data_IF_073750650613
#
_entry.id   IF_073750650613
#
_cell.length_a   1.000
_cell.length_b   1.000
_cell.length_c   1.000
_cell.angle_alpha   90.00
_cell.angle_beta   90.00
_cell.angle_gamma   90.00
#
_symmetry.space_group_name_H-M   'P 1'
#
loop_
_entity.id
_entity.type
_entity.pdbx_description
1 polymer ?
#
# COMPACT_ATOMS: atom_id res chain seq x y z
N UNK A 1 14.51 20.58 13.84
CA UNK A 1 14.29 21.83 14.81
C UNK A 1 13.61 22.75 14.29
N UNK A 2 13.12 24.01 14.65
CA UNK A 2 12.88 25.34 14.02
C UNK A 2 13.06 26.32 14.35
N UNK A 3 13.61 27.61 14.49
CA UNK A 3 13.78 28.77 14.96
C UNK A 3 13.44 29.39 14.28
N UNK A 4 12.65 30.50 14.37
CA UNK A 4 12.27 31.91 13.95
C UNK A 4 12.85 33.00 14.77
N UNK A 5 13.45 34.26 14.49
CA UNK A 5 13.99 35.43 14.78
C UNK A 5 13.03 36.35 14.60
N UNK A 6 13.15 37.42 15.43
CA UNK A 6 12.83 39.03 14.82
C UNK A 6 14.26 40.41 15.31
N UNK A 7 13.40 41.22 14.43
CA UNK A 7 14.34 42.04 14.79
C UNK A 7 15.66 42.40 14.05
N UNK A 8 15.24 42.34 12.69
CA UNK A 8 17.04 42.35 11.90
C UNK A 8 17.86 43.58 12.11
N UNK A 9 18.98 42.94 12.19
CA UNK A 9 20.13 44.19 12.78
C UNK A 9 20.66 44.87 11.26
N UNK A 10 20.70 44.47 10.58
CA UNK A 10 21.53 44.32 8.70
C UNK A 10 20.30 44.14 7.87
N UNK A 11 19.75 45.46 7.34
CA UNK A 11 18.33 44.88 5.72
C UNK A 11 19.66 43.90 5.18
N UNK A 12 18.71 42.97 4.42
CA UNK A 12 18.87 42.08 3.73
C UNK A 12 20.58 40.97 4.05
N UNK A 13 19.97 40.31 5.09
CA UNK A 13 21.00 38.94 5.61
C UNK A 13 20.88 38.62 6.06
N UNK A 14 20.36 37.25 5.67
CA UNK A 14 19.16 36.44 6.34
C UNK A 14 19.50 35.49 7.00
N UNK A 15 20.72 35.51 7.43
CA UNK A 15 21.49 34.39 8.58
C UNK A 15 20.67 34.94 9.70
N UNK A 16 20.57 34.02 10.68
CA UNK A 16 19.95 34.09 11.89
C UNK A 16 20.19 34.22 12.98
N UNK A 17 22.07 34.95 12.85
CA UNK A 17 22.60 35.86 13.65
C UNK A 17 22.48 37.16 13.63
N UNK A 18 21.42 37.57 12.65
CA UNK A 18 21.44 38.92 11.83
C UNK A 18 20.25 39.33 12.66
N UNK A 19 19.39 38.44 13.38
CA UNK A 19 18.25 38.99 14.50
C UNK A 19 18.43 38.80 15.79
N UNK A 20 18.10 40.05 16.46
CA UNK A 20 18.31 40.27 18.12
C UNK A 20 17.28 39.31 18.78
N UNK A 21 16.28 39.67 18.51
CA UNK A 21 14.93 38.66 19.52
C UNK A 21 14.60 37.41 19.15
N UNK A 22 14.29 36.39 19.56
CA UNK A 22 13.95 34.85 19.27
C UNK A 22 12.65 35.24 19.80
N UNK A 23 11.84 34.96 18.42
CA UNK A 23 10.23 34.58 18.48
C UNK A 23 9.61 33.22 18.92
N UNK A 24 10.70 32.01 18.24
CA UNK A 24 10.42 30.84 19.13
C UNK A 24 11.14 29.99 18.79
N UNK A 25 11.11 28.63 19.35
CA UNK A 25 12.26 27.63 18.98
C UNK A 25 11.46 26.42 19.25
N UNK A 26 11.05 25.43 18.00
CA UNK A 26 10.93 24.26 18.40
C UNK A 26 11.67 23.17 17.77
N UNK A 27 11.46 21.87 18.06
CA UNK A 27 12.06 20.68 17.82
C UNK A 27 11.85 19.43 18.32
N UNK A 28 11.36 18.64 17.32
CA UNK A 28 11.31 17.23 17.69
C UNK A 28 11.85 16.26 17.08
N UNK A 29 11.96 15.02 17.43
CA UNK A 29 12.38 13.87 17.04
C UNK A 29 11.67 12.77 16.51
N UNK A 30 11.26 11.98 15.80
CA UNK A 30 10.74 10.49 15.39
C UNK A 30 11.42 9.68 14.67
N UNK A 31 11.06 8.77 14.85
CA UNK A 31 11.81 7.31 15.09
C UNK A 31 10.79 6.17 14.33
N UNK A 32 10.80 5.76 13.51
CA UNK A 32 10.44 4.93 12.78
C UNK A 32 11.14 3.59 12.39
N UNK A 33 10.74 2.36 12.55
CA UNK A 33 11.59 0.76 12.60
C UNK A 33 10.56 -0.09 11.85
N UNK A 34 11.08 -0.63 11.08
CA UNK A 34 10.29 -1.57 10.64
C UNK A 34 11.23 -3.05 10.74
N UNK A 35 10.78 -4.79 10.60
CA UNK A 35 11.66 -5.73 10.78
C UNK A 35 10.62 -6.37 9.82
N UNK A 36 11.41 -7.25 9.23
CA UNK A 36 10.48 -8.11 8.21
C UNK A 36 11.40 -9.40 8.30
N UNK A 37 10.64 -10.35 7.96
CA UNK A 37 10.78 -11.91 7.68
C UNK A 37 10.51 -12.37 6.08
N UNK A 38 10.85 -13.04 5.49
CA UNK A 38 10.07 -13.27 4.42
C UNK A 38 10.95 -15.00 3.97
N UNK A 39 10.36 -15.59 3.41
CA UNK A 39 10.06 -16.52 2.94
C UNK A 39 10.01 -17.05 1.48
N UNK A 40 10.07 -17.14 0.70
CA UNK A 40 9.64 -17.74 -1.13
C UNK A 40 10.06 -19.37 -1.68
N UNK A 41 9.16 -20.07 -2.04
CA UNK A 41 9.61 -20.98 -2.59
C UNK A 41 8.81 -21.55 -4.01
N UNK A 42 9.44 -21.72 -4.71
CA UNK A 42 9.44 -21.53 -6.52
C UNK A 42 9.66 -23.34 -7.17
N UNK A 43 8.63 -23.57 -7.64
CA UNK A 43 8.77 -25.34 -8.39
C UNK A 43 8.38 -25.63 -9.62
N UNK A 44 9.06 -25.60 -10.61
CA UNK A 44 8.64 -25.78 -11.65
C UNK A 44 8.92 -27.09 -12.65
N UNK A 45 7.87 -27.78 -13.02
CA UNK A 45 7.74 -28.68 -13.62
C UNK A 45 7.71 -29.12 -15.03
N UNK A 46 8.43 -29.56 -15.78
CA UNK A 46 8.45 -30.36 -17.29
C UNK A 46 7.69 -28.96 -18.51
N UNK A 47 8.40 -27.36 -17.63
CA UNK A 47 7.94 -25.99 -18.50
C UNK A 47 6.41 -26.35 -18.35
N UNK A 48 5.84 -27.01 -17.96
CA UNK A 48 4.43 -27.09 -17.70
C UNK A 48 3.54 -26.57 -16.97
N UNK A 49 4.06 -26.59 -15.67
CA UNK A 49 4.04 -26.69 -14.12
C UNK A 49 4.53 -25.76 -13.71
N UNK A 50 3.96 -24.35 -13.00
CA UNK A 50 4.81 -23.67 -12.18
C UNK A 50 4.22 -22.92 -10.98
N UNK A 51 4.51 -22.88 -9.62
CA UNK A 51 4.15 -23.06 -8.55
C UNK A 51 5.23 -21.89 -7.66
N UNK A 52 4.33 -21.17 -7.31
CA UNK A 52 5.13 -20.20 -6.46
C UNK A 52 4.53 -20.22 -5.02
N UNK A 53 5.40 -19.85 -3.92
CA UNK A 53 4.37 -19.43 -2.63
C UNK A 53 5.58 -18.38 -2.23
N UNK A 54 4.97 -17.24 -1.56
CA UNK A 54 5.61 -16.66 -0.50
C UNK A 54 5.00 -16.65 1.00
N UNK A 55 5.66 -15.92 2.23
CA UNK A 55 5.61 -15.96 3.19
C UNK A 55 5.89 -14.54 3.89
N UNK A 56 5.05 -13.33 4.02
CA UNK A 56 5.84 -12.14 4.47
C UNK A 56 5.42 -12.08 6.26
N UNK A 57 6.15 -11.92 7.23
CA UNK A 57 5.80 -11.55 8.25
C UNK A 57 6.74 -10.15 8.66
N UNK A 58 5.86 -8.77 8.87
CA UNK A 58 6.54 -7.16 8.75
C UNK A 58 5.78 -7.21 10.22
N UNK A 59 6.90 -6.53 10.89
CA UNK A 59 6.41 -5.50 12.36
C UNK A 59 6.52 -3.82 11.89
N UNK A 60 6.05 -3.34 12.26
CA UNK A 60 5.69 -1.69 12.80
C UNK A 60 5.93 -1.46 13.53
N UNK A 61 6.79 -0.08 13.93
CA UNK A 61 6.48 1.14 15.18
C UNK A 61 5.72 1.39 15.32
N UNK A 62 4.90 1.73 14.31
CA UNK A 62 3.30 2.52 14.10
C UNK A 62 2.57 2.22 15.28
N UNK A 63 2.33 0.73 14.98
CA UNK A 63 1.74 0.43 16.04
C UNK A 63 1.90 -0.45 17.28
N UNK A 64 0.88 -0.77 18.42
CA UNK A 64 1.41 -1.34 19.17
C UNK A 64 1.74 -2.75 19.47
N UNK A 65 2.63 -3.10 20.86
CA UNK A 65 3.37 -3.89 20.60
C UNK A 65 2.44 -5.21 20.52
N UNK A 66 1.10 -5.22 20.52
CA UNK A 66 0.41 -6.51 20.29
C UNK A 66 -0.05 -6.33 18.64
N UNK A 67 -0.36 -5.28 18.50
CA UNK A 67 -1.09 -5.17 17.26
C UNK A 67 0.61 -5.06 16.06
N UNK A 68 1.56 -5.21 16.42
CA UNK A 68 2.88 -4.75 15.32
C UNK A 68 3.33 -5.57 14.38
N UNK A 69 2.53 -7.09 14.68
CA UNK A 69 3.05 -7.81 13.59
C UNK A 69 2.08 -8.34 12.56
N UNK A 70 2.49 -8.17 11.34
CA UNK A 70 1.10 -8.76 10.35
C UNK A 70 1.96 -9.70 9.54
N UNK A 71 1.15 -10.82 9.29
CA UNK A 71 1.52 -11.89 8.24
C UNK A 71 0.71 -11.59 6.67
N UNK A 72 1.61 -11.68 6.00
CA UNK A 72 1.42 -11.93 4.96
C UNK A 72 1.33 -13.12 3.48
N UNK A 73 0.38 -13.37 2.99
CA UNK A 73 1.23 -14.70 1.58
C UNK A 73 0.46 -14.16 0.56
N UNK A 74 1.10 -15.21 -0.16
CA UNK A 74 1.06 -15.17 -1.47
C UNK A 74 1.41 -16.97 -2.03
N UNK A 75 0.52 -16.92 -3.15
CA UNK A 75 0.46 -18.32 -3.70
C UNK A 75 0.12 -18.22 -5.58
N UNK A 76 1.06 -18.36 -6.42
CA UNK A 76 0.99 -18.42 -7.29
C UNK A 76 0.68 -19.78 -8.14
N UNK A 77 0.17 -20.04 -9.04
CA UNK A 77 0.37 -21.20 -10.16
C UNK A 77 0.27 -21.31 -11.49
N UNK A 78 0.41 -21.61 -12.46
CA UNK A 78 0.52 -21.50 -13.97
C UNK A 78 0.39 -22.86 -14.41
N UNK A 79 0.11 -23.26 -15.20
CA UNK A 79 -0.08 -24.36 -16.24
C UNK A 79 0.29 -23.91 -17.67
N UNK A 80 1.05 -23.83 -18.60
CA UNK A 80 1.73 -24.10 -20.09
C UNK A 80 0.82 -25.48 -20.61
N UNK A 81 -0.49 -25.21 -20.75
CA UNK A 81 -1.53 -26.08 -21.39
C UNK A 81 -0.72 -26.72 -22.94
N UNK A 82 -0.50 -25.95 -23.55
CA UNK A 82 0.14 -25.74 -24.83
C UNK A 82 1.10 -26.71 -24.89
N UNK A 83 1.61 -27.17 -24.24
CA UNK A 83 2.93 -27.89 -23.94
C UNK A 83 2.36 -29.48 -23.85
N UNK A 84 1.08 -29.71 -23.49
CA UNK A 84 1.02 -31.16 -23.01
C UNK A 84 0.59 -31.82 -24.88
N UNK A 85 0.88 -32.96 -24.42
CA UNK A 85 0.65 -34.17 -25.71
C UNK A 85 -0.12 -34.04 -26.45
N UNK A 86 -1.94 -33.91 -25.28
CA UNK A 86 -2.89 -33.88 -26.74
C UNK A 86 -3.06 -32.73 -27.07
N UNK A 87 -2.25 -31.29 -27.26
CA UNK A 87 -2.48 -29.69 -27.58
C UNK A 87 -1.66 -30.06 -28.73
N UNK A 88 -0.20 -30.65 -28.74
CA UNK A 88 0.77 -30.68 -30.00
C UNK A 88 -0.29 -30.92 -31.15
N UNK A 89 -1.24 -31.22 -31.27
CA UNK A 89 -2.26 -31.49 -32.70
C UNK A 89 -2.65 -30.37 -32.96
N UNK A 90 -2.93 -28.88 -32.02
CA UNK A 90 -3.51 -28.19 -32.54
C UNK A 90 -2.82 -26.87 -33.11
N UNK A 91 -2.00 -27.01 -34.44
CA UNK A 91 -0.88 -26.25 -34.81
C UNK A 91 -0.93 -24.67 -34.93
N UNK A 92 -2.78 -24.13 -34.81
CA UNK A 92 -3.36 -22.44 -34.10
C UNK A 92 -2.78 -21.74 -32.95
N UNK A 93 -2.93 -23.04 -32.28
CA UNK A 93 -2.36 -22.57 -30.94
C UNK A 93 -0.70 -22.30 -30.72
N UNK A 94 -0.42 -21.35 -30.83
CA UNK A 94 1.22 -21.39 -30.26
C UNK A 94 1.48 -21.59 -29.12
N UNK A 95 1.16 -21.15 -28.41
CA UNK A 95 0.83 -20.64 -26.95
C UNK A 95 -0.19 -20.51 -25.95
N UNK A 96 -0.13 -21.89 -25.44
CA UNK A 96 -1.64 -21.63 -24.22
C UNK A 96 -1.01 -21.48 -22.47
N UNK A 97 -1.82 -20.61 -21.74
CA UNK A 97 -1.35 -20.67 -20.61
C UNK A 97 -2.47 -20.48 -20.03
N UNK A 98 -3.05 -21.26 -18.44
CA UNK A 98 -3.87 -20.77 -17.47
C UNK A 98 -3.16 -20.52 -16.30
N UNK A 99 -2.87 -19.49 -15.52
CA UNK A 99 -2.69 -18.75 -14.45
C UNK A 99 -3.96 -18.43 -13.56
N UNK A 100 -3.54 -18.78 -12.16
CA UNK A 100 -3.93 -18.23 -11.22
C UNK A 100 -3.07 -17.95 -10.14
N UNK A 101 -3.87 -16.75 -8.98
CA UNK A 101 -3.06 -15.88 -8.07
C UNK A 101 -3.74 -15.10 -6.54
N UNK A 102 -3.22 -15.80 -5.70
CA UNK A 102 -3.68 -15.00 -4.60
C UNK A 102 -2.18 -14.26 -4.03
N UNK A 103 -3.17 -12.98 -3.38
CA UNK A 103 -1.56 -12.28 -2.72
C UNK A 103 -2.33 -11.02 -1.54
N UNK A 104 -1.63 -11.75 -0.56
CA UNK A 104 -1.46 -10.25 0.80
C UNK A 104 -0.48 -9.43 0.68
N UNK A 105 -0.87 -7.96 1.04
CA UNK A 105 0.48 -7.37 1.53
C UNK A 105 -0.38 -5.92 2.24
N UNK A 106 0.39 -6.01 2.83
CA UNK A 106 0.23 -4.82 4.21
C UNK A 106 0.74 -3.45 4.31
N UNK A 107 -0.01 -2.36 5.05
CA UNK A 107 0.70 -1.10 4.26
C UNK A 107 -0.16 -0.78 5.81
N UNK A 108 0.99 -0.12 5.98
CA UNK A 108 0.81 0.74 7.76
C UNK A 108 1.28 2.40 7.31
N UNK A 109 1.17 2.94 6.25
CA UNK A 109 0.79 4.21 5.98
C UNK A 109 -0.15 4.75 6.48
N UNK A 110 -1.49 4.25 6.53
CA UNK A 110 -2.19 4.98 7.23
C UNK A 110 -2.14 5.53 8.59
N UNK A 111 -1.77 5.03 9.48
CA UNK A 111 -1.68 6.06 10.82
C UNK A 111 0.00 6.92 11.20
N UNK A 112 -0.34 7.85 12.16
CA UNK A 112 0.89 8.39 12.49
C UNK A 112 1.61 7.84 13.55
N UNK A 113 3.25 8.01 13.27
CA UNK A 113 4.15 7.34 13.89
C UNK A 113 3.62 7.05 15.49
N UNK A 114 3.08 7.53 15.95
CA UNK A 114 2.45 7.31 17.64
C UNK A 114 1.22 7.16 17.60
N UNK A 115 0.57 7.26 16.34
CA UNK A 115 -1.34 6.85 16.89
C UNK A 115 -2.06 6.12 17.81
N UNK A 116 -1.24 4.97 18.01
CA UNK A 116 -1.36 3.93 19.45
C UNK A 116 -1.16 4.77 20.85
N UNK A 117 -0.26 6.07 20.81
CA UNK A 117 -0.58 6.77 22.43
C UNK A 117 -1.48 7.68 22.44
N UNK A 118 -1.85 7.26 23.53
CA UNK A 118 -2.43 9.11 24.08
C UNK A 118 -1.02 10.46 24.29
N UNK A 119 -1.19 11.39 23.93
CA UNK A 119 -0.75 12.65 23.48
C UNK A 119 -1.82 13.65 24.58
N UNK A 120 -0.80 14.44 24.91
CA UNK A 120 -1.38 15.57 25.78
C UNK A 120 -0.45 16.82 25.44
N UNK A 121 -1.14 17.82 25.13
CA UNK A 121 -0.58 19.27 24.64
C UNK A 121 -0.47 19.97 25.76
N UNK A 122 0.39 20.85 25.89
CA UNK A 122 0.73 22.13 26.80
C UNK A 122 -0.87 22.99 26.49
N UNK A 123 -0.77 23.47 27.43
CA UNK A 123 -2.39 24.94 27.07
C UNK A 123 -2.19 25.80 28.63
N UNK A 124 -2.78 26.74 28.10
CA UNK A 124 -2.62 28.20 29.42
C UNK A 124 -3.99 28.66 29.65
N UNK A 125 -4.50 27.96 31.00
CA UNK A 125 -5.72 28.21 31.54
C UNK A 125 -5.67 29.31 32.66
N UNK A 126 -6.37 30.33 32.30
CA UNK A 126 -6.02 31.58 33.59
C UNK A 126 -4.64 31.69 34.02
N UNK A 127 -3.58 32.33 32.96
CA UNK A 127 -2.58 32.22 33.30
C UNK A 127 -1.93 31.25 33.54
N UNK A 128 -1.94 29.77 33.96
CA UNK A 128 -1.63 28.77 34.29
C UNK A 128 -1.25 27.83 33.68
N UNK A 129 0.04 26.65 33.62
CA UNK A 129 0.06 25.94 32.45
C UNK A 129 -0.96 24.98 32.64
N UNK A 130 -1.78 24.44 31.91
CA UNK A 130 -2.53 23.43 31.76
C UNK A 130 -1.69 22.35 30.57
N UNK A 131 -2.53 20.82 31.02
CA UNK A 131 -2.09 19.82 30.01
C UNK A 131 -3.87 18.77 29.41
N UNK A 132 -3.45 19.26 28.33
CA UNK A 132 -4.81 18.63 27.93
C UNK A 132 -4.84 17.50 26.57
N UNK A 133 -5.81 16.73 26.70
CA UNK A 133 -5.41 15.36 25.46
C UNK A 133 -5.56 16.04 24.38
N UNK A 134 -4.60 15.49 23.46
CA UNK A 134 -4.04 16.46 21.99
C UNK A 134 -4.10 15.31 21.14
N UNK A 135 -4.20 13.58 21.79
CA UNK A 135 -4.18 12.87 20.66
C UNK A 135 -5.19 11.60 21.25
N UNK A 136 -6.04 10.66 20.92
CA UNK A 136 -6.56 9.59 21.98
C UNK A 136 -6.04 8.54 21.62
N UNK A 137 -5.54 7.55 22.26
CA UNK A 137 -4.60 6.29 22.16
C UNK A 137 -5.32 5.61 21.43
N UNK A 138 -5.41 4.84 20.10
CA UNK A 138 -5.39 4.02 19.21
C UNK A 138 -5.09 2.83 19.01
N UNK A 139 -4.88 1.68 20.67
CA UNK A 139 -3.99 0.79 20.86
C UNK A 139 -4.28 -0.40 19.93
N UNK A 140 -5.87 -0.60 19.28
CA UNK A 140 -6.20 -1.63 18.51
C UNK A 140 -5.46 -1.68 17.08
N UNK A 141 -5.08 -0.99 16.62
CA UNK A 141 -4.83 0.08 15.25
C UNK A 141 -4.02 -1.07 14.80
N UNK A 142 -3.82 -1.62 13.61
CA UNK A 142 -2.72 -2.26 12.74
C UNK A 142 -2.92 -2.47 11.44
N UNK A 143 -2.66 -3.37 10.62
CA UNK A 143 -2.05 -2.96 9.47
C UNK A 143 -3.46 -2.83 8.63
N UNK A 144 -3.34 -2.64 7.60
CA UNK A 144 -4.28 -2.44 6.20
C UNK A 144 -4.11 -3.65 5.44
N UNK A 145 -4.98 -4.28 5.12
CA UNK A 145 -4.33 -5.30 4.34
C UNK A 145 -5.24 -5.49 2.70
N UNK A 146 -4.51 -5.32 1.55
CA UNK A 146 -4.11 -5.45 0.96
C UNK A 146 -4.44 -7.34 0.09
N UNK A 147 -6.01 -7.33 -0.60
CA UNK A 147 -6.19 -8.79 -0.86
C UNK A 147 -5.93 -8.70 -2.39
N UNK A 148 -5.87 -9.76 -3.02
CA UNK A 148 -5.83 -9.93 -4.55
C UNK A 148 -5.75 -11.26 -4.62
N UNK A 149 -6.96 -11.60 -5.60
CA UNK A 149 -7.21 -12.77 -6.70
C UNK A 149 -7.03 -12.46 -8.06
N UNK A 150 -6.51 -13.18 -8.85
CA UNK A 150 -6.51 -13.25 -9.83
C UNK A 150 -6.30 -14.84 -10.95
N UNK A 151 -7.57 -14.65 -12.02
CA UNK A 151 -7.31 -15.99 -12.67
C UNK A 151 -7.23 -15.47 -14.56
N UNK A 152 -6.68 -15.80 -14.86
CA UNK A 152 -6.13 -15.51 -16.92
C UNK A 152 -5.79 -16.87 -17.44
N UNK A 153 -6.28 -16.65 -18.45
CA UNK A 153 -5.85 -17.59 -19.82
C UNK A 153 -5.36 -16.40 -20.40
N UNK A 154 -4.31 -17.03 -21.15
CA UNK A 154 -3.55 -16.30 -22.28
C UNK A 154 -3.40 -17.40 -23.68
N UNK A 155 -3.26 -16.94 -24.35
CA UNK A 155 -2.33 -17.20 -25.67
C UNK A 155 -1.75 -16.52 -26.52
N UNK A 156 -1.15 -17.52 -27.68
CA UNK A 156 -0.91 -16.68 -28.70
C UNK A 156 -0.88 -17.74 -29.70
N UNK A 157 -2.45 -17.11 -30.99
CA UNK A 157 -2.74 -17.70 -32.07
C UNK A 157 -2.52 -17.38 -33.18
N UNK A 158 -2.09 -18.22 -34.20
CA UNK A 158 -2.15 -18.28 -35.37
C UNK A 158 -0.76 -17.31 -35.62
N UNK A 159 0.75 -17.49 -34.87
CA UNK A 159 1.67 -16.85 -34.61
C UNK A 159 1.54 -15.22 -34.93
N UNK A 160 0.02 -14.86 -34.26
CA UNK A 160 0.03 -13.63 -34.67
C UNK A 160 -0.81 -13.13 -33.82
N UNK A 161 -1.78 -13.06 -32.96
CA UNK A 161 -2.92 -12.99 -32.12
C UNK A 161 -2.33 -13.11 -30.43
N UNK A 162 -1.90 -12.32 -29.84
CA UNK A 162 -2.10 -12.36 -28.57
C UNK A 162 -2.91 -12.15 -27.55
N UNK A 163 -3.97 -12.92 -26.91
CA UNK A 163 -5.12 -12.75 -26.38
C UNK A 163 -4.59 -13.31 -24.42
N UNK A 164 -5.05 -12.02 -23.77
CA UNK A 164 -5.28 -12.37 -21.93
C UNK A 164 -6.60 -11.84 -21.68
N UNK A 165 -7.13 -12.66 -21.60
CA UNK A 165 -8.59 -12.92 -21.02
C UNK A 165 -8.25 -12.93 -19.17
N UNK A 166 -8.43 -11.71 -18.42
CA UNK A 166 -8.30 -12.22 -16.37
C UNK A 166 -9.36 -11.22 -15.82
N UNK A 167 -9.96 -12.46 -14.93
CA UNK A 167 -10.43 -11.76 -13.98
C UNK A 167 -9.56 -11.77 -12.43
N UNK A 168 -9.96 -10.41 -11.97
CA UNK A 168 -9.42 -9.62 -11.00
C UNK A 168 -10.34 -9.61 -9.68
N UNK A 169 -10.58 -10.01 -8.36
CA UNK A 169 -10.84 -9.61 -7.47
C UNK A 169 -9.82 -8.57 -6.41
N UNK A 170 -9.62 -7.74 -6.16
CA UNK A 170 -8.66 -6.52 -5.22
C UNK A 170 -9.61 -6.38 -4.08
N UNK A 171 -9.38 -6.07 -2.63
CA UNK A 171 -10.01 -5.78 -1.49
C UNK A 171 -8.66 -5.56 -0.69
N UNK A 172 -9.22 -3.95 -0.55
CA UNK A 172 -8.35 -3.12 0.73
C UNK A 172 -9.16 -3.70 2.27
N UNK A 173 -8.73 -4.38 2.91
CA UNK A 173 -9.43 -4.25 3.97
C UNK A 173 -8.76 -3.28 5.00
N UNK A 174 -9.40 -3.31 6.32
CA UNK A 174 -9.04 -2.69 7.77
C UNK A 174 -8.65 -1.32 7.28
N UNK A 175 -9.09 -0.46 6.49
CA UNK A 175 -8.53 1.17 6.34
C UNK A 175 -8.16 1.64 7.20
N UNK A 176 -7.49 2.54 7.50
CA UNK A 176 -7.33 3.22 8.58
C UNK A 176 -8.07 4.50 8.04
N UNK A 177 -9.22 5.43 9.03
CA UNK A 177 -9.80 6.26 8.62
C UNK A 177 -9.68 6.65 10.35
N UNK A 178 -9.27 8.63 10.29
CA UNK A 178 -9.49 8.87 11.27
C UNK A 178 -11.22 9.26 11.57
N UNK A 179 -11.96 9.00 12.85
CA UNK A 179 -13.02 9.00 13.22
C UNK A 179 -12.77 10.09 14.38
N UNK A 180 -14.43 10.76 14.31
CA UNK A 180 -14.34 11.85 14.97
C UNK A 180 -14.54 11.04 16.28
N UNK A 181 -13.88 11.63 17.29
CA UNK A 181 -14.31 11.29 18.82
C UNK A 181 -15.39 11.98 19.83
N UNK A 182 -16.41 11.29 20.62
CA UNK A 182 -17.55 12.44 20.91
C UNK A 182 -16.79 13.03 22.20
N UNK A 183 -16.88 14.69 21.93
CA UNK A 183 -16.72 15.07 23.39
C UNK A 183 -16.24 14.62 25.19
N UNK A 184 -17.40 13.71 25.09
CA UNK A 184 -16.89 12.87 26.34
C UNK A 184 -15.64 11.91 26.63
N UNK A 185 -14.83 11.68 25.20
CA UNK A 185 -13.67 10.91 25.19
C UNK A 185 -12.91 11.79 25.80
N UNK A 186 -12.72 12.92 25.87
CA UNK A 186 -11.81 14.17 26.71
C UNK A 186 -10.97 14.36 25.35
N UNK A 187 -11.51 14.90 24.31
CA UNK A 187 -10.68 15.76 23.34
C UNK A 187 -11.08 17.14 23.36
N UNK A 188 -10.32 17.75 22.79
CA UNK A 188 -10.41 19.32 23.41
C UNK A 188 -11.05 19.84 22.05
N UNK A 189 -12.65 20.36 22.30
CA UNK A 189 -12.89 21.36 21.14
C UNK A 189 -12.60 22.72 21.51
N UNK A 190 -11.53 23.12 21.02
CA UNK A 190 -11.20 24.23 21.16
C UNK A 190 -11.60 25.39 19.75
N UNK A 191 -12.95 25.32 19.63
CA UNK A 191 -13.48 26.60 18.71
C UNK A 191 -13.38 25.79 17.64
N UNK A 192 -12.37 25.06 16.64
CA UNK A 192 -12.38 24.53 15.08
C UNK A 192 -11.42 23.33 15.08
N UNK A 193 -11.27 22.27 16.14
CA UNK A 193 -10.57 21.16 16.24
C UNK A 193 -11.00 20.31 16.92
N UNK A 194 -11.87 19.10 16.03
CA UNK A 194 -12.91 17.89 16.91
C UNK A 194 -11.56 17.23 17.18
N UNK A 195 -11.72 16.30 17.66
CA UNK A 195 -10.64 15.15 18.38
C UNK A 195 -10.97 14.00 17.55
N UNK A 196 -10.31 13.50 16.71
CA UNK A 196 -9.96 12.24 15.95
C UNK A 196 -9.63 10.88 16.61
N UNK A 197 -9.34 9.80 16.38
CA UNK A 197 -8.90 8.79 16.61
C UNK A 197 -8.72 7.86 15.25
N UNK A 198 -7.85 7.60 14.87
CA UNK A 198 -7.81 6.77 14.07
C UNK A 198 -8.13 5.16 14.35
N UNK A 199 -8.38 4.43 13.49
CA UNK A 199 -9.05 3.10 13.90
C UNK A 199 -9.10 2.23 12.28
N UNK A 200 -8.88 1.06 12.37
CA UNK A 200 -8.76 -0.02 11.49
C UNK A 200 -11.01 0.06 10.67
N UNK A 201 -11.54 0.95 10.17
CA UNK A 201 -12.86 0.41 9.74
C UNK A 201 -12.59 0.72 7.89
N UNK A 202 -13.20 0.20 7.34
CA UNK A 202 -13.90 -0.08 6.28
C UNK A 202 -13.26 -0.95 5.10
N UNK A 203 -13.53 -1.33 4.35
CA UNK A 203 -13.06 -2.25 3.48
C UNK A 203 -13.35 -1.34 1.70
N UNK A 204 -12.93 -1.68 0.85
CA UNK A 204 -12.67 -1.04 -0.64
C UNK A 204 -12.54 -2.21 -1.17
N UNK A 205 -13.63 -2.91 -2.30
CA UNK A 205 -12.84 -3.99 -3.42
C UNK A 205 -13.67 -3.51 -4.59
N UNK A 206 -12.45 -4.13 -5.66
CA UNK A 206 -13.11 -4.08 -6.92
C UNK A 206 -12.49 -5.21 -8.05
N UNK A 207 -13.59 -5.00 -8.27
CA UNK A 207 -13.53 -6.58 -9.35
C UNK A 207 -13.69 -6.27 -10.72
N UNK A 208 -13.55 -7.47 -11.86
CA UNK A 208 -13.89 -7.26 -13.10
C UNK A 208 -12.97 -7.84 -14.05
N UNK A 209 -13.15 -7.60 -15.14
CA UNK A 209 -12.40 -8.53 -16.33
C UNK A 209 -11.52 -7.44 -16.87
N UNK A 210 -10.38 -8.15 -17.09
CA UNK A 210 -9.36 -7.53 -18.28
C UNK A 210 -9.05 -8.26 -19.30
N UNK A 211 -9.71 -7.69 -20.55
CA UNK A 211 -8.94 -8.32 -22.03
C UNK A 211 -7.70 -7.05 -22.95
N UNK A 212 -6.72 -8.41 -22.98
CA UNK A 212 -6.01 -7.87 -23.92
C UNK A 212 -5.48 -8.36 -24.85
N UNK A 213 -5.72 -7.33 -26.20
CA UNK A 213 -5.52 -8.05 -27.36
C UNK A 213 -4.38 -7.82 -28.51
N UNK A 214 -3.88 -8.18 -28.46
CA UNK A 214 -1.98 -7.88 -29.67
C UNK A 214 -2.64 -8.94 -31.09
N UNK A 215 -2.32 -7.74 -31.91
CA UNK A 215 -2.88 -8.19 -33.40
C UNK A 215 -1.64 -7.55 -34.14
N UNK A 216 -0.66 -8.86 -34.55
CA UNK A 216 0.38 -8.39 -35.67
C UNK A 216 -0.56 -8.44 -37.09
N UNK A 217 -0.53 -7.58 -37.67
CA UNK A 217 -1.26 -7.33 -39.04
C UNK A 217 -0.22 -7.76 -40.07
N UNK A 218 0.83 -6.96 -40.12
CA UNK A 218 2.02 -7.80 -41.03
C UNK A 218 3.36 -7.92 -40.48
N UNK A 219 3.62 -8.80 -40.85
CA UNK A 219 4.77 -9.99 -40.06
C UNK A 219 5.30 -9.98 -41.43
N UNK A 220 6.39 -9.79 -42.03
CA UNK A 220 7.31 -9.76 -42.83
C UNK A 220 8.85 -9.83 -42.77
N UNK A 221 10.01 -9.87 -43.19
CA UNK A 221 11.23 -9.46 -42.96
C UNK A 221 11.57 -8.45 -42.75
N UNK A 222 11.13 -7.61 -43.14
CA UNK A 222 11.60 -6.07 -43.04
C UNK A 222 10.42 -5.02 -42.13
N UNK A 223 9.09 -5.77 -42.15
CA UNK A 223 7.81 -4.95 -41.61
C UNK A 223 7.47 -5.70 -40.23
N UNK A 224 7.23 -4.79 -39.34
CA UNK A 224 6.06 -5.47 -38.43
C UNK A 224 5.47 -4.47 -37.67
N UNK A 225 3.62 -4.53 -38.30
CA UNK A 225 3.03 -3.48 -37.96
C UNK A 225 1.83 -4.05 -36.84
N UNK A 226 2.12 -3.93 -35.89
CA UNK A 226 0.82 -4.48 -35.13
C UNK A 226 -0.12 -3.61 -34.33
N UNK A 227 -1.25 -3.83 -33.96
CA UNK A 227 -2.39 -3.14 -33.44
C UNK A 227 -2.87 -4.13 -31.99
N UNK A 228 -2.96 -2.93 -31.20
CA UNK A 228 -3.29 -3.53 -29.71
C UNK A 228 -4.12 -3.15 -29.11
N UNK A 229 -5.00 -3.56 -28.51
CA UNK A 229 -6.06 -3.15 -27.67
C UNK A 229 -6.67 -3.83 -26.24
N UNK A 230 -7.19 -2.83 -25.26
CA UNK A 230 -7.40 -3.23 -24.25
C UNK A 230 -9.00 -3.16 -23.21
N UNK A 231 -9.30 -3.35 -22.75
CA UNK A 231 -10.58 -3.45 -22.14
C UNK A 231 -10.58 -3.45 -20.50
N UNK A 232 -10.95 -2.86 -19.65
CA UNK A 232 -11.32 -3.21 -18.62
C UNK A 232 -12.43 -3.06 -18.10
#
# INVERSE_FOLDING_TARGET
TYTSKTNEAFPNRYALSNFSEMASISGYKTRYRTESYLARVQYGYDNRYNIEASFRRDGSSRFAKESRWGNFGSLGANWVFSNEEFMKKYRWLNQGKLRASWGQVGNDSGSGYYAYYGLYGSWTQNSKPAYVVSQNPARDLHWETGESWGAAVEGRLFNRLNLSVEYFDKRNKDLIFSVYAPSSAGGTSTGSSTSTTDRNIGTISNRGWEISADFDIVKSKDWTVSVSANLT
#
